data_IF_152260253596
#
_entry.id   IF_152260253596
#
_cell.length_a   1.000
_cell.length_b   1.000
_cell.length_c   1.000
_cell.angle_alpha   90.00
_cell.angle_beta   90.00
_cell.angle_gamma   90.00
#
_symmetry.space_group_name_H-M   'P 1'
#
loop_
_entity.id
_entity.type
_entity.pdbx_description
1 polymer ?
#
# COMPACT_ATOMS: atom_id res chain seq x y z
N UNK A 1 -26.78 -17.64 20.81
CA UNK A 1 -26.86 -16.98 19.24
C UNK A 1 -25.47 -16.58 19.68
N UNK A 2 -24.37 -17.20 18.82
CA UNK A 2 -22.94 -16.57 19.26
C UNK A 2 -22.97 -15.90 18.01
N UNK A 3 -22.50 -14.99 17.71
CA UNK A 3 -22.23 -13.59 16.90
C UNK A 3 -20.67 -13.73 16.57
N UNK A 4 -20.18 -14.64 16.17
CA UNK A 4 -18.81 -14.15 15.45
C UNK A 4 -18.86 -13.24 14.36
N UNK A 5 -18.53 -12.09 15.05
CA UNK A 5 -18.27 -10.96 14.10
C UNK A 5 -16.44 -11.55 13.77
N UNK A 6 -16.71 -12.64 12.47
CA UNK A 6 -15.22 -12.50 11.79
C UNK A 6 -14.98 -11.44 11.56
N UNK A 7 -13.59 -10.81 12.02
CA UNK A 7 -12.85 -9.37 11.66
C UNK A 7 -12.93 -10.05 9.87
N UNK A 8 -13.31 -9.50 8.82
CA UNK A 8 -13.48 -9.03 7.35
C UNK A 8 -11.93 -8.62 6.96
N UNK A 9 -11.46 -9.45 6.83
CA UNK A 9 -9.43 -9.39 6.64
C UNK A 9 -9.94 -8.50 5.25
N UNK A 10 -9.00 -7.69 5.30
CA UNK A 10 -9.08 -6.83 4.56
C UNK A 10 -9.06 -7.50 3.46
N UNK A 11 -9.34 -7.25 1.66
CA UNK A 11 -8.84 -7.45 0.60
C UNK A 11 -7.48 -7.31 0.44
N UNK A 12 -6.79 -8.53 -0.61
CA UNK A 12 -5.10 -8.27 -0.68
C UNK A 12 -4.78 -7.18 -1.80
N UNK A 13 -6.02 -7.13 -2.20
CA UNK A 13 -6.06 -5.89 -3.11
C UNK A 13 -5.93 -4.10 -2.67
N UNK A 14 -5.91 -3.86 -1.22
CA UNK A 14 -6.02 -2.61 -0.63
C UNK A 14 -4.76 -2.19 0.03
N UNK A 15 -4.92 -1.24 0.73
CA UNK A 15 -3.23 -0.79 1.13
C UNK A 15 -2.80 -1.70 2.46
N UNK A 16 -2.11 -2.32 3.08
CA UNK A 16 -1.16 -3.16 4.17
C UNK A 16 -1.33 -2.36 4.94
N UNK A 17 -1.22 -0.78 5.10
CA UNK A 17 -1.32 0.11 6.30
C UNK A 17 -1.72 1.22 5.90
N UNK A 18 -3.46 1.98 6.37
CA UNK A 18 -3.06 3.62 5.70
C UNK A 18 -3.03 4.34 7.36
N UNK A 19 -2.28 4.61 7.02
CA UNK A 19 -1.96 6.15 8.08
C UNK A 19 -2.28 7.48 7.78
N UNK A 20 -2.68 8.25 8.99
CA UNK A 20 -2.96 9.47 9.10
C UNK A 20 -2.67 10.56 10.06
N UNK A 21 -1.86 11.57 9.54
CA UNK A 21 -1.36 12.74 10.53
C UNK A 21 -1.91 14.31 9.66
N UNK A 22 -2.42 14.52 10.87
CA UNK A 22 -2.94 15.74 11.64
C UNK A 22 -2.19 16.90 12.46
N UNK A 23 -1.66 17.55 11.57
CA UNK A 23 -1.59 18.95 12.95
C UNK A 23 -2.78 19.77 13.26
N UNK A 24 -3.72 19.74 14.50
CA UNK A 24 -5.19 20.14 14.77
C UNK A 24 -4.83 21.27 15.15
N UNK A 25 -4.67 22.07 15.64
CA UNK A 25 -4.51 23.84 16.37
C UNK A 25 -5.76 23.30 17.15
N UNK A 26 -5.27 22.61 18.01
CA UNK A 26 -6.69 22.45 19.28
C UNK A 26 -7.74 21.78 18.47
N UNK A 27 -7.72 20.52 19.28
CA UNK A 27 -8.65 19.77 19.14
C UNK A 27 -9.65 19.95 20.20
N UNK A 28 -11.41 19.93 19.29
CA UNK A 28 -12.68 19.80 20.20
C UNK A 28 -13.70 18.98 19.42
N UNK A 29 -14.98 18.75 19.72
CA UNK A 29 -15.83 17.86 19.48
C UNK A 29 -16.22 17.68 18.03
N UNK A 30 -16.12 18.96 17.23
CA UNK A 30 -16.05 19.07 15.88
C UNK A 30 -15.17 18.44 15.13
N UNK A 31 -13.88 18.76 15.60
CA UNK A 31 -12.94 18.04 15.12
C UNK A 31 -12.49 16.50 15.52
N UNK A 32 -12.97 16.55 16.72
CA UNK A 32 -13.09 14.70 16.47
C UNK A 32 -13.91 14.34 15.84
N UNK A 33 -15.48 14.79 15.32
CA UNK A 33 -16.15 14.10 14.29
C UNK A 33 -15.77 13.59 13.16
N UNK A 34 -14.78 15.14 12.57
CA UNK A 34 -14.28 15.36 10.93
C UNK A 34 -12.82 14.61 11.45
N UNK A 35 -12.31 14.52 12.03
CA UNK A 35 -11.28 12.89 12.01
C UNK A 35 -11.92 11.41 11.78
N UNK A 36 -13.05 11.44 12.84
CA UNK A 36 -13.90 10.18 12.61
C UNK A 36 -13.74 10.49 11.25
N UNK A 37 -14.78 10.89 11.06
CA UNK A 37 -15.00 10.79 8.92
C UNK A 37 -13.69 10.72 8.27
N UNK A 38 -13.33 11.38 8.34
CA UNK A 38 -11.64 11.20 7.68
C UNK A 38 -11.24 9.95 7.89
N UNK A 39 -10.92 9.34 8.85
CA UNK A 39 -10.62 7.80 9.70
C UNK A 39 -11.48 6.75 8.80
N UNK A 40 -12.70 6.70 8.37
CA UNK A 40 -13.81 5.95 8.23
C UNK A 40 -13.87 6.05 6.46
N UNK A 41 -13.51 7.17 5.82
CA UNK A 41 -13.76 7.30 4.29
C UNK A 41 -12.21 7.08 4.09
N UNK A 42 -11.24 6.99 4.65
CA UNK A 42 -10.05 6.79 3.92
C UNK A 42 -9.63 5.26 4.41
N UNK A 43 -10.78 4.60 5.38
CA UNK A 43 -10.28 3.12 6.12
C UNK A 43 -8.59 3.32 6.69
N UNK A 44 -8.58 4.16 7.63
CA UNK A 44 -7.21 4.78 8.10
C UNK A 44 -7.33 3.33 9.16
N UNK A 45 -5.98 2.87 9.76
CA UNK A 45 -5.06 2.07 10.90
C UNK A 45 -5.23 2.86 11.74
N UNK A 46 -3.90 4.06 11.77
CA UNK A 46 -3.77 4.94 12.31
C UNK A 46 -3.47 6.08 12.20
N UNK A 47 -4.04 6.98 13.13
CA UNK A 47 -4.15 8.29 13.12
C UNK A 47 -3.54 9.06 14.20
N UNK A 48 -2.29 10.10 13.79
CA UNK A 48 -1.26 10.70 14.30
C UNK A 48 -1.88 12.12 14.48
N UNK A 49 -2.19 12.99 15.55
CA UNK A 49 -2.57 14.10 15.99
C UNK A 49 -1.68 14.87 16.88
N UNK A 50 -1.16 16.02 16.06
CA UNK A 50 -0.10 16.89 16.38
C UNK A 50 -1.13 18.52 16.87
N UNK A 51 -0.48 18.90 18.19
CA UNK A 51 -0.86 20.07 18.59
C UNK A 51 -2.40 20.06 19.09
N UNK A 52 -2.71 19.12 20.06
CA UNK A 52 -4.11 18.52 20.56
C UNK A 52 -4.56 19.82 21.53
N UNK A 53 -4.23 20.23 22.12
CA UNK A 53 -4.07 21.39 22.90
C UNK A 53 -5.11 21.20 23.96
N UNK A 54 -4.64 19.98 24.59
CA UNK A 54 -5.49 19.19 25.60
C UNK A 54 -4.38 19.00 27.14
N UNK A 55 -4.55 19.68 27.97
CA UNK A 55 -3.74 19.27 29.00
C UNK A 55 -4.32 18.04 30.16
N UNK A 56 -3.42 18.03 31.05
CA UNK A 56 -3.60 16.91 32.08
C UNK A 56 -4.97 17.14 32.92
N UNK A 57 -5.88 18.10 32.70
CA UNK A 57 -6.78 18.64 33.25
C UNK A 57 -8.13 17.86 32.85
N UNK A 58 -7.67 17.98 31.30
CA UNK A 58 -8.69 18.15 30.08
C UNK A 58 -8.91 16.54 29.88
N UNK A 59 -10.44 16.28 29.62
CA UNK A 59 -10.55 14.96 28.75
C UNK A 59 -10.08 14.43 27.67
N UNK A 60 -9.13 13.25 27.62
CA UNK A 60 -8.87 12.74 26.39
C UNK A 60 -9.45 13.26 25.06
N UNK A 61 -8.55 13.55 24.01
CA UNK A 61 -9.37 13.54 22.96
C UNK A 61 -9.99 12.55 22.35
N UNK A 62 -11.07 12.11 21.63
CA UNK A 62 -11.71 10.73 21.05
C UNK A 62 -12.04 11.17 19.49
N UNK A 63 -12.15 9.94 19.07
CA UNK A 63 -12.15 9.41 17.63
C UNK A 63 -13.00 8.37 17.43
N UNK A 64 -14.12 8.35 16.53
CA UNK A 64 -14.96 7.48 16.64
C UNK A 64 -14.46 6.19 15.67
N UNK A 65 -14.19 5.01 16.66
CA UNK A 65 -13.70 3.91 15.56
C UNK A 65 -12.02 3.67 15.56
N UNK A 66 -12.04 4.48 16.63
CA UNK A 66 -10.05 4.29 16.95
C UNK A 66 -9.79 4.69 18.01
N UNK A 67 -9.38 3.48 18.85
CA UNK A 67 -8.60 3.75 20.28
C UNK A 67 -7.59 4.53 20.21
N UNK A 68 -7.46 5.39 21.15
CA UNK A 68 -6.44 6.51 21.67
C UNK A 68 -5.30 5.05 22.98
N UNK A 69 -3.90 5.44 21.92
CA UNK A 69 -2.88 4.42 22.42
C UNK A 69 -1.40 4.80 22.70
N UNK A 70 -1.51 6.24 22.48
CA UNK A 70 -0.42 7.76 22.86
C UNK A 70 -0.93 8.97 23.20
N UNK A 71 -0.42 9.21 24.29
CA UNK A 71 -0.93 10.49 24.36
C UNK A 71 0.00 11.66 24.81
N UNK A 72 0.56 12.59 24.42
CA UNK A 72 1.13 13.85 25.16
C UNK A 72 0.57 14.94 25.26
N UNK A 73 0.32 14.69 26.88
CA UNK A 73 -0.66 15.99 26.82
C UNK A 73 0.06 17.62 26.89
N UNK A 74 -0.15 18.52 26.69
CA UNK A 74 0.05 20.06 26.23
C UNK A 74 -0.59 21.00 26.11
N UNK A 75 -0.52 22.44 26.65
CA UNK A 75 -1.81 23.32 26.87
C UNK A 75 -1.54 24.01 25.30
N UNK A 76 -0.20 24.20 24.94
CA UNK A 76 -0.36 24.76 23.50
C UNK A 76 0.17 23.66 22.24
N UNK A 77 0.40 22.63 22.32
CA UNK A 77 0.98 21.78 21.88
C UNK A 77 0.25 20.64 21.85
N UNK A 78 1.55 19.28 22.09
CA UNK A 78 0.58 17.78 22.49
C UNK A 78 0.49 17.07 21.39
N UNK A 79 0.68 16.08 21.32
CA UNK A 79 0.34 14.77 20.16
C UNK A 79 -0.88 13.79 20.99
N UNK A 80 -0.94 13.19 20.08
CA UNK A 80 -1.79 11.75 20.24
C UNK A 80 -1.90 10.82 18.66
N UNK A 81 -1.81 9.67 19.47
CA UNK A 81 -2.04 8.55 18.17
C UNK A 81 -3.20 7.64 18.93
N UNK A 82 -3.67 7.45 17.36
CA UNK A 82 -5.09 6.58 17.15
C UNK A 82 -4.74 5.48 16.73
N UNK A 83 -5.51 3.79 17.11
CA UNK A 83 -5.63 3.13 15.97
C UNK A 83 -6.39 2.70 15.54
N UNK A 84 -6.88 2.24 14.92
CA UNK A 84 -8.30 1.19 14.38
C UNK A 84 -8.36 0.03 15.59
N UNK A 85 -9.69 0.26 16.23
CA UNK A 85 -10.01 -0.65 17.31
C UNK A 85 -9.83 -2.25 17.12
N UNK A 86 -10.09 -2.52 15.54
CA UNK A 86 -9.09 -4.21 15.69
C UNK A 86 -8.11 -4.21 15.23
N UNK A 87 -7.32 -3.48 15.27
CA UNK A 87 -5.31 -3.63 15.10
C UNK A 87 -4.72 -3.38 16.67
N UNK A 88 -4.16 -4.50 16.91
CA UNK A 88 -3.36 -4.88 18.64
C UNK A 88 -1.91 -3.79 18.36
N UNK A 89 -1.64 -3.16 19.34
CA UNK A 89 -0.56 -2.04 19.28
C UNK A 89 0.11 -3.07 20.42
N UNK A 90 1.72 -3.55 20.09
CA UNK A 90 2.39 -4.42 21.17
C UNK A 90 3.32 -3.24 22.29
N UNK A 91 3.40 -2.23 22.08
CA UNK A 91 3.95 -1.16 22.99
C UNK A 91 3.74 0.29 22.07
N UNK A 92 3.79 0.77 22.81
CA UNK A 92 3.69 2.35 22.96
C UNK A 92 4.64 3.51 23.76
N UNK A 93 5.70 3.69 23.37
CA UNK A 93 6.62 4.69 24.22
C UNK A 93 6.53 6.24 23.68
N UNK A 94 7.05 7.05 24.79
CA UNK A 94 7.28 8.53 24.20
C UNK A 94 8.49 9.20 25.14
N UNK A 95 8.98 10.10 23.99
CA UNK A 95 10.50 10.36 24.29
C UNK A 95 9.49 12.26 24.00
N UNK A 96 10.60 13.15 24.53
CA UNK A 96 10.89 14.23 24.79
C UNK A 96 12.26 15.08 24.75
N UNK A 97 12.48 16.14 23.89
CA UNK A 97 13.40 16.67 23.90
C UNK A 97 12.95 18.27 23.58
N UNK A 98 13.66 19.23 24.29
CA UNK A 98 13.29 20.32 23.72
C UNK A 98 11.70 20.81 23.34
N UNK A 99 10.78 20.02 23.82
CA UNK A 99 9.48 20.69 23.80
C UNK A 99 9.17 19.61 21.96
N UNK A 100 9.99 18.70 21.83
CA UNK A 100 10.15 17.82 20.43
C UNK A 100 9.40 16.78 20.99
N UNK A 101 8.01 16.20 20.47
CA UNK A 101 7.33 14.62 20.83
C UNK A 101 7.80 14.19 19.70
N UNK A 102 7.75 13.08 20.44
CA UNK A 102 8.30 11.78 19.73
C UNK A 102 7.41 10.70 20.34
N UNK A 103 6.53 9.78 19.21
CA UNK A 103 5.13 9.04 19.80
C UNK A 103 5.73 7.87 18.87
N UNK A 104 5.67 6.76 19.44
CA UNK A 104 5.84 5.78 18.81
C UNK A 104 5.13 4.30 18.99
N UNK A 105 4.27 3.62 18.47
CA UNK A 105 3.86 2.51 18.83
C UNK A 105 4.12 1.55 17.74
N UNK A 106 4.17 0.01 18.36
CA UNK A 106 4.49 -0.96 17.51
C UNK A 106 3.36 -1.65 16.71
N UNK A 107 2.98 -1.14 15.71
CA UNK A 107 1.96 -2.59 14.96
C UNK A 107 1.98 -3.64 14.30
N UNK A 108 1.68 -4.57 14.26
CA UNK A 108 2.06 -5.68 13.58
C UNK A 108 3.78 -5.72 13.07
N UNK A 109 4.52 -5.86 11.76
CA UNK A 109 5.81 -6.04 11.57
C UNK A 109 6.20 -4.47 11.39
N UNK A 110 5.42 -3.32 11.92
CA UNK A 110 6.37 -1.64 11.76
C UNK A 110 5.97 -1.33 12.84
N UNK A 111 7.30 -0.14 12.97
CA UNK A 111 6.85 0.85 14.49
C UNK A 111 6.16 2.24 13.68
N UNK A 112 5.31 2.98 13.62
CA UNK A 112 4.81 4.23 13.47
C UNK A 112 5.03 5.08 14.68
N UNK A 113 6.16 6.41 14.15
CA UNK A 113 6.65 7.32 14.86
C UNK A 113 5.93 8.38 14.75
N UNK A 114 5.12 9.10 15.10
CA UNK A 114 4.50 10.67 15.41
C UNK A 114 5.61 11.52 15.99
N UNK A 115 5.73 12.46 15.13
CA UNK A 115 6.68 13.68 15.41
C UNK A 115 6.49 14.90 15.55
N UNK A 116 6.17 15.47 16.28
CA UNK A 116 5.57 17.06 16.33
C UNK A 116 7.15 17.55 16.86
N UNK A 117 7.77 18.78 16.09
CA UNK A 117 8.92 19.51 16.46
C UNK A 117 8.26 20.93 16.23
N UNK A 118 7.84 21.95 17.69
CA UNK A 118 7.98 23.27 17.80
C UNK A 118 8.52 24.24 16.57
N UNK A 119 7.98 25.34 16.03
CA UNK A 119 8.91 25.99 15.28
C UNK A 119 9.97 26.55 15.87
N UNK A 120 10.30 27.31 17.01
CA UNK A 120 11.22 27.96 17.75
C UNK A 120 12.64 27.02 18.14
N UNK A 121 11.78 25.39 18.19
CA UNK A 121 12.85 24.68 18.75
C UNK A 121 13.91 24.28 17.99
N UNK A 122 15.13 23.48 18.44
CA UNK A 122 16.33 23.18 17.36
C UNK A 122 16.01 21.86 17.33
N UNK A 123 15.64 21.38 16.05
CA UNK A 123 15.84 19.77 15.60
C UNK A 123 16.50 18.18 16.34
N UNK A 124 16.22 18.37 17.26
CA UNK A 124 16.92 16.60 18.13
C UNK A 124 15.60 15.75 18.09
N UNK A 125 16.53 14.61 18.51
CA UNK A 125 15.43 13.25 18.14
C UNK A 125 16.08 12.03 19.29
N UNK A 126 15.06 12.16 20.29
CA UNK A 126 15.49 11.58 21.34
C UNK A 126 14.92 10.04 21.45
N UNK A 127 15.10 9.38 20.45
CA UNK A 127 15.16 7.77 20.09
C UNK A 127 14.17 6.81 20.96
N UNK A 128 12.69 6.30 21.17
CA UNK A 128 11.96 5.85 21.86
C UNK A 128 12.58 4.42 21.96
N UNK A 129 12.47 3.48 22.61
CA UNK A 129 13.05 2.07 23.07
C UNK A 129 12.01 1.15 22.44
N UNK A 130 11.09 1.40 21.56
CA UNK A 130 10.55 0.70 20.49
C UNK A 130 11.17 1.42 19.43
N UNK A 131 11.96 1.92 18.91
CA UNK A 131 12.17 2.36 17.85
C UNK A 131 12.27 1.49 16.86
N UNK A 132 13.41 0.66 17.59
CA UNK A 132 14.24 -0.39 16.36
C UNK A 132 13.73 -1.44 16.71
N UNK A 133 12.83 -1.68 17.50
CA UNK A 133 12.40 -3.31 17.58
C UNK A 133 11.60 -3.91 16.61
N UNK A 134 11.22 -3.30 15.20
CA UNK A 134 10.93 -3.75 14.16
C UNK A 134 11.49 -3.12 12.92
N UNK A 135 11.56 -4.23 11.77
CA UNK A 135 12.16 -3.53 10.18
C UNK A 135 11.44 -2.78 9.80
N UNK A 136 10.42 -2.29 9.94
CA UNK A 136 9.44 -0.94 9.04
C UNK A 136 9.71 -0.28 9.75
N UNK A 137 10.21 0.97 9.93
CA UNK A 137 9.80 2.15 10.60
C UNK A 137 9.20 3.26 9.26
N UNK A 138 7.85 3.70 10.10
CA UNK A 138 7.29 4.97 9.09
C UNK A 138 7.00 5.95 10.27
N UNK A 139 7.66 6.94 9.80
CA UNK A 139 7.43 8.31 10.55
C UNK A 139 6.84 9.35 9.72
N UNK A 140 5.98 9.81 10.52
CA UNK A 140 4.94 10.91 9.93
C UNK A 140 4.72 11.75 10.67
N UNK A 141 4.58 13.47 10.77
CA UNK A 141 4.15 14.30 11.86
C UNK A 141 4.26 15.75 10.91
N UNK A 142 4.61 16.43 11.70
CA UNK A 142 5.01 17.90 11.63
C UNK A 142 6.15 18.19 12.53
N UNK A 143 7.51 18.76 11.23
CA UNK A 143 8.67 19.03 11.59
C UNK A 143 9.32 20.53 11.75
N UNK A 144 8.05 21.35 11.74
CA UNK A 144 8.48 22.83 11.25
C UNK A 144 9.88 22.88 10.96
N UNK A 145 10.17 22.40 9.91
CA UNK A 145 11.63 22.67 8.85
C UNK A 145 11.68 22.81 7.56
N UNK A 146 12.23 23.77 7.29
CA UNK A 146 12.28 23.94 5.47
C UNK A 146 13.23 23.03 4.80
N UNK A 147 12.93 22.53 4.03
CA UNK A 147 14.26 21.77 2.99
C UNK A 147 13.61 21.82 1.68
N UNK A 148 14.50 22.07 0.67
CA UNK A 148 14.83 21.99 -1.25
C UNK A 148 14.04 20.49 -1.17
N UNK A 149 13.85 19.14 -0.50
CA UNK A 149 13.76 17.97 -1.11
C UNK A 149 12.48 17.71 -0.45
N UNK A 150 11.49 18.47 0.41
CA UNK A 150 10.34 18.26 0.58
C UNK A 150 9.77 19.16 0.01
N UNK A 151 10.03 20.15 -0.44
CA UNK A 151 9.32 21.30 -1.23
C UNK A 151 9.34 22.55 -1.00
N UNK A 152 10.02 22.62 -0.32
CA UNK A 152 10.68 24.71 0.14
C UNK A 152 11.83 24.76 -0.92
N UNK A 153 11.76 26.05 -1.23
CA UNK A 153 12.35 27.08 -1.86
C UNK A 153 13.79 27.09 -1.11
N UNK A 154 13.99 27.38 -0.12
CA UNK A 154 15.49 27.48 0.56
C UNK A 154 15.48 26.50 1.81
N UNK A 155 16.57 25.57 2.21
CA UNK A 155 16.65 24.74 3.29
C UNK A 155 16.77 25.37 4.52
N UNK A 156 16.04 25.53 5.37
CA UNK A 156 16.55 26.05 6.87
C UNK A 156 17.62 24.90 7.47
N UNK A 157 18.27 25.51 8.78
CA UNK A 157 19.39 24.79 9.79
C UNK A 157 18.30 23.52 10.21
N UNK A 158 17.49 23.53 10.48
CA UNK A 158 16.53 22.37 11.02
C UNK A 158 16.14 21.28 9.86
N UNK A 159 15.65 21.97 8.30
CA UNK A 159 15.86 20.92 7.17
C UNK A 159 17.29 20.24 7.04
N UNK A 160 18.35 20.63 7.17
CA UNK A 160 19.53 20.32 7.00
C UNK A 160 20.04 18.71 8.46
N UNK A 161 19.41 19.34 8.78
CA UNK A 161 19.21 18.78 10.01
C UNK A 161 18.04 17.21 10.75
N UNK A 162 17.60 17.50 9.85
CA UNK A 162 16.38 16.51 9.68
C UNK A 162 16.92 15.52 8.54
N UNK A 163 17.31 16.14 7.40
CA UNK A 163 18.25 15.01 6.23
C UNK A 163 19.17 14.26 6.83
N UNK A 164 19.65 15.06 7.44
CA UNK A 164 21.09 14.06 8.33
C UNK A 164 20.76 13.13 9.34
N UNK A 165 19.33 13.26 9.73
CA UNK A 165 19.24 12.60 10.62
C UNK A 165 18.45 11.15 10.14
N UNK A 166 17.48 11.58 8.77
CA UNK A 166 16.78 10.92 7.98
C UNK A 166 17.79 9.70 7.19
N UNK A 167 18.95 10.43 6.65
CA UNK A 167 19.96 9.48 5.96
C UNK A 167 20.84 8.71 6.97
N UNK A 168 20.91 9.22 8.43
CA UNK A 168 21.77 8.52 8.91
C UNK A 168 21.26 7.15 9.89
N UNK A 169 19.45 7.21 9.72
CA UNK A 169 19.06 6.33 10.19
C UNK A 169 18.21 5.23 8.40
N UNK A 170 18.51 5.73 7.45
CA UNK A 170 18.63 4.64 6.51
C UNK A 170 17.08 5.13 5.84
N UNK A 171 16.40 6.24 6.42
CA UNK A 171 15.10 6.73 6.06
C UNK A 171 15.08 7.42 4.24
N UNK A 172 13.96 7.00 3.69
CA UNK A 172 13.76 7.45 2.60
C UNK A 172 12.12 8.35 2.61
N UNK A 173 12.08 9.10 1.97
CA UNK A 173 11.52 10.53 1.61
C UNK A 173 10.31 9.48 0.67
N UNK A 174 8.97 9.17 1.82
CA UNK A 174 7.72 8.74 0.70
C UNK A 174 7.25 9.72 -0.37
N UNK A 175 7.32 10.98 -0.32
CA UNK A 175 7.17 11.76 -1.32
C UNK A 175 8.59 12.83 -1.86
N UNK A 176 9.25 12.59 -2.33
CA UNK A 176 10.19 13.47 -3.49
C UNK A 176 10.04 13.78 -4.70
N UNK A 177 9.71 15.35 -4.82
CA UNK A 177 8.98 15.99 -6.13
C UNK A 177 10.11 15.43 -6.87
N UNK A 178 11.12 15.61 -7.16
CA UNK A 178 12.38 14.77 -8.01
C UNK A 178 12.45 13.37 -8.52
N UNK A 179 12.05 12.53 -7.81
CA UNK A 179 12.02 11.23 -8.24
C UNK A 179 11.26 10.59 -8.31
N UNK A 180 11.34 9.79 -9.54
CA UNK A 180 10.00 9.33 -9.80
C UNK A 180 9.76 7.49 -9.64
N UNK A 181 10.96 7.15 -9.32
CA UNK A 181 11.56 5.37 -9.31
C UNK A 181 12.54 4.94 -8.01
N UNK A 182 12.07 4.83 -7.06
CA UNK A 182 13.14 3.73 -6.44
C UNK A 182 12.14 2.73 -5.86
N UNK A 183 13.13 1.63 -6.41
CA UNK A 183 12.13 -0.04 -5.80
C UNK A 183 12.93 -0.18 -4.48
N UNK A 184 11.70 0.60 -3.38
CA UNK A 184 11.73 0.14 -1.71
C UNK A 184 10.92 -1.23 -1.58
N UNK A 185 11.37 -1.89 -0.72
CA UNK A 185 10.74 -3.10 0.17
C UNK A 185 9.56 -2.84 0.72
N UNK A 186 9.14 -1.86 0.50
CA UNK A 186 7.38 -0.82 0.84
C UNK A 186 7.28 -0.34 -0.33
N UNK A 187 5.68 -0.12 -0.90
CA UNK A 187 5.43 1.20 -1.75
C UNK A 187 4.61 1.77 -1.21
N UNK A 188 4.90 2.93 -1.03
CA UNK A 188 4.02 4.11 -0.12
C UNK A 188 3.03 5.42 -1.16
N UNK A 189 2.07 5.46 -0.51
CA UNK A 189 1.71 6.70 -2.00
C UNK A 189 1.52 7.36 -0.79
N UNK A 190 1.97 8.49 -0.72
CA UNK A 190 1.16 10.44 -0.10
C UNK A 190 0.08 10.68 -0.93
N UNK A 191 -0.97 11.15 -0.02
CA UNK A 191 -2.24 11.64 -0.48
C UNK A 191 -2.96 12.87 0.62
N UNK A 192 -3.49 13.69 0.00
CA UNK A 192 -3.38 14.98 0.38
C UNK A 192 -4.95 15.08 1.02
N UNK A 193 -5.88 14.78 2.53
CA UNK A 193 -7.04 14.75 2.91
C UNK A 193 -7.86 15.61 2.94
N UNK A 194 -8.96 16.00 3.00
CA UNK A 194 -9.89 17.14 3.10
C UNK A 194 -9.74 18.31 3.87
N UNK A 195 -9.95 19.81 3.97
CA UNK A 195 -9.12 20.64 5.05
C UNK A 195 -10.35 20.08 6.12
N UNK A 196 -9.94 20.47 7.11
CA UNK A 196 -10.18 20.28 8.42
C UNK A 196 -10.59 21.93 8.82
N UNK A 197 -11.43 22.59 9.33
CA UNK A 197 -12.09 24.16 9.76
C UNK A 197 -10.87 24.54 10.82
N UNK A 198 -10.22 25.65 10.67
CA UNK A 198 -9.28 26.34 11.75
C UNK A 198 -8.30 25.50 11.86
N UNK A 199 -7.75 25.02 10.87
CA UNK A 199 -6.36 24.72 10.67
C UNK A 199 -5.80 24.89 9.79
N UNK A 200 -4.39 25.56 9.83
CA UNK A 200 -3.33 25.59 8.31
C UNK A 200 -2.98 24.96 7.33
N UNK A 201 -2.80 23.19 8.23
CA UNK A 201 -2.56 21.92 8.36
C UNK A 201 -3.35 21.40 7.17
N UNK A 202 -2.83 20.65 5.99
CA UNK A 202 -3.90 19.87 5.36
C UNK A 202 -3.47 18.47 6.02
N UNK A 203 -4.44 16.90 6.31
CA UNK A 203 -4.58 16.19 6.99
C UNK A 203 -3.56 15.59 5.65
N UNK A 204 -2.25 14.11 6.06
CA UNK A 204 -1.53 13.45 5.09
C UNK A 204 -1.83 12.41 5.58
N UNK A 205 -2.58 11.52 4.31
CA UNK A 205 -2.52 10.13 4.32
C UNK A 205 -1.42 9.77 3.51
N UNK A 206 -1.00 8.85 4.42
CA UNK A 206 0.28 7.86 3.61
C UNK A 206 -0.58 6.56 3.93
N UNK A 207 -0.46 5.93 2.57
CA UNK A 207 -0.80 4.70 2.08
C UNK A 207 0.49 3.76 1.57
N UNK A 208 0.24 2.51 3.01
CA UNK A 208 1.63 1.87 2.51
C UNK A 208 1.00 0.58 2.08
N UNK A 209 1.32 -0.08 0.91
CA UNK A 209 1.62 -1.42 0.03
C UNK A 209 2.47 -2.26 -0.29
N UNK A 210 2.27 -3.79 0.22
CA UNK A 210 3.19 -4.84 0.02
C UNK A 210 3.65 -4.85 -1.24
N UNK A 211 5.08 -4.62 -1.52
CA UNK A 211 5.55 -4.74 -2.68
C UNK A 211 5.26 -6.16 -3.37
N UNK A 212 4.34 -7.02 -3.10
CA UNK A 212 3.92 -8.17 -3.65
C UNK A 212 2.56 -8.49 -3.85
N UNK A 213 2.32 -7.24 -4.99
CA UNK A 213 0.66 -7.27 -5.57
C UNK A 213 0.36 -8.70 -6.00
N UNK A 214 -0.09 -9.73 -5.80
CA UNK A 214 -0.64 -10.45 -6.79
C UNK A 214 -1.26 -9.46 -7.66
N UNK A 215 -0.66 -9.38 -9.14
CA UNK A 215 -1.48 -8.58 -9.99
C UNK A 215 -2.30 -9.66 -10.91
N UNK A 216 -3.53 -9.55 -11.13
CA UNK A 216 -4.03 -10.17 -11.76
C UNK A 216 -3.93 -10.06 -13.77
N UNK A 217 -2.67 -10.76 -13.91
CA UNK A 217 -2.10 -10.48 -15.42
C UNK A 217 -3.39 -11.39 -16.60
N UNK A 218 -3.71 -10.36 -17.63
CA UNK A 218 -4.54 -10.76 -17.83
C UNK A 218 -3.73 -11.56 -19.19
N UNK A 219 -4.25 -12.87 -19.23
CA UNK A 219 -4.18 -13.76 -20.26
C UNK A 219 -3.12 -13.19 -21.42
N UNK A 220 -2.02 -12.65 -21.53
CA UNK A 220 -1.39 -12.70 -22.51
C UNK A 220 -1.05 -13.68 -23.83
N UNK A 221 -2.07 -13.53 -25.02
CA UNK A 221 -1.96 -14.57 -26.40
C UNK A 221 -0.21 -14.35 -26.18
N UNK A 222 0.57 -15.47 -26.22
CA UNK A 222 1.74 -15.36 -26.88
C UNK A 222 1.98 -16.33 -27.88
N UNK A 223 3.44 -15.76 -28.97
CA UNK A 223 3.35 -16.30 -29.77
C UNK A 223 3.61 -17.84 -29.64
N UNK A 224 3.16 -19.20 -30.62
CA UNK A 224 3.64 -20.26 -30.61
C UNK A 224 4.98 -20.46 -31.44
N UNK A 225 6.13 -20.00 -31.18
CA UNK A 225 7.05 -20.77 -32.09
C UNK A 225 7.49 -22.09 -32.90
N UNK A 226 6.60 -22.97 -32.04
CA UNK A 226 6.76 -24.39 -32.30
C UNK A 226 5.69 -24.71 -33.22
N UNK A 227 4.88 -24.32 -33.22
CA UNK A 227 3.78 -23.96 -34.21
C UNK A 227 3.78 -23.79 -35.51
N UNK A 228 4.69 -22.26 -35.88
CA UNK A 228 4.96 -21.46 -36.76
C UNK A 228 4.82 -22.22 -38.22
N UNK A 229 3.65 -21.87 -38.90
CA UNK A 229 4.56 -21.85 -40.06
C UNK A 229 5.63 -21.44 -40.88
N UNK A 230 6.84 -21.71 -40.38
CA UNK A 230 7.89 -20.74 -40.48
C UNK A 230 8.28 -20.89 -42.21
N UNK A 231 7.93 -21.75 -43.22
CA UNK A 231 8.13 -21.76 -44.72
C UNK A 231 7.05 -20.91 -45.15
N UNK A 232 5.83 -20.58 -44.75
CA UNK A 232 5.18 -19.68 -45.25
C UNK A 232 5.36 -18.26 -44.89
N UNK A 233 5.82 -18.08 -43.85
CA UNK A 233 6.37 -16.74 -43.24
C UNK A 233 7.54 -16.37 -43.95
N UNK A 234 8.62 -16.95 -43.91
CA UNK A 234 9.54 -16.44 -44.62
C UNK A 234 9.87 -16.13 -46.28
N UNK A 235 8.65 -17.45 -47.08
CA UNK A 235 8.30 -16.76 -48.44
C UNK A 235 7.52 -15.50 -48.23
N UNK A 236 6.30 -15.10 -47.36
CA UNK A 236 5.47 -14.24 -47.68
C UNK A 236 6.64 -12.66 -47.11
N UNK A 237 7.31 -13.31 -46.48
CA UNK A 237 8.56 -11.87 -45.51
C UNK A 237 9.32 -11.86 -46.77
N UNK A 238 9.69 -12.50 -47.87
CA UNK A 238 10.73 -11.80 -48.61
C UNK A 238 10.19 -11.53 -49.99
N UNK A 239 8.86 -12.04 -50.46
CA UNK A 239 8.07 -11.41 -51.34
C UNK A 239 7.81 -9.69 -50.88
N UNK A 240 7.33 -9.52 -49.74
CA UNK A 240 6.83 -8.33 -49.29
C UNK A 240 7.95 -7.57 -48.92
N UNK A 241 9.32 -7.62 -48.34
CA UNK A 241 10.03 -6.96 -48.27
C UNK A 241 11.02 -6.61 -49.66
N UNK A 242 10.67 -6.98 -50.42
CA UNK A 242 11.16 -6.23 -52.23
C UNK A 242 10.54 -5.08 -52.70
N UNK A 243 9.11 -4.51 -51.52
CA UNK A 243 9.03 -3.32 -51.73
C UNK A 243 9.42 -2.45 -51.09
N UNK A 244 10.41 -2.45 -49.93
CA UNK A 244 11.26 -1.72 -49.19
C UNK A 244 12.62 -1.04 -49.59
N UNK A 245 12.58 -0.33 -49.63
CA UNK A 245 14.44 -0.20 -50.10
C UNK A 245 14.94 -0.05 -48.78
N UNK A 246 16.57 -0.38 -48.43
CA UNK A 246 17.06 -1.03 -47.00
C UNK A 246 17.78 0.33 -46.88
N UNK A 247 17.08 1.44 -46.66
CA UNK A 247 17.61 2.63 -46.17
C UNK A 247 16.78 2.83 -44.56
N UNK A 248 17.73 3.78 -43.81
CA UNK A 248 17.56 3.91 -42.50
C UNK A 248 15.74 4.21 -42.04
N UNK A 249 15.28 5.08 -42.92
CA UNK A 249 13.99 5.72 -43.25
C UNK A 249 12.70 4.72 -43.19
N UNK A 250 13.32 3.49 -43.60
CA UNK A 250 12.35 2.30 -43.48
C UNK A 250 12.47 1.17 -42.27
N UNK A 251 12.85 1.89 -41.26
CA UNK A 251 12.90 0.95 -39.88
C UNK A 251 11.52 0.08 -39.28
N UNK A 252 10.35 1.74 -39.06
CA UNK A 252 9.62 1.28 -39.20
C UNK A 252 8.41 0.81 -40.04
N UNK A 253 8.11 1.01 -41.03
CA UNK A 253 7.98 0.22 -42.52
C UNK A 253 8.56 -1.35 -42.05
N UNK A 254 9.55 -1.69 -42.23
CA UNK A 254 9.82 -2.94 -41.73
C UNK A 254 9.30 -3.71 -40.71
N UNK A 255 9.25 -2.84 -39.92
CA UNK A 255 9.07 -3.70 -38.45
C UNK A 255 7.54 -4.39 -38.45
N UNK A 256 6.67 -2.80 -39.15
CA UNK A 256 5.49 -3.12 -39.32
C UNK A 256 5.13 -4.35 -40.01
N UNK A 257 5.79 -4.78 -40.97
CA UNK A 257 5.50 -5.59 -42.27
C UNK A 257 5.75 -7.00 -41.33
N UNK A 258 7.15 -7.26 -40.76
CA UNK A 258 6.93 -8.40 -39.88
C UNK A 258 6.40 -8.89 -39.03
N UNK A 259 5.64 -7.65 -38.21
CA UNK A 259 4.92 -7.91 -36.92
C UNK A 259 3.73 -8.38 -37.47
N UNK A 260 3.29 -8.07 -38.99
CA UNK A 260 2.14 -7.97 -39.76
C UNK A 260 1.80 -9.50 -40.42
N UNK A 261 3.14 -9.98 -41.13
CA UNK A 261 3.37 -11.31 -41.49
C UNK A 261 3.16 -12.39 -40.10
N UNK A 262 3.87 -11.86 -39.29
CA UNK A 262 3.99 -12.83 -37.82
C UNK A 262 2.50 -13.02 -37.12
N UNK A 263 1.87 -12.49 -37.39
CA UNK A 263 0.56 -12.44 -37.12
C UNK A 263 0.00 -13.26 -37.62
N UNK A 264 0.25 -13.62 -39.03
CA UNK A 264 -0.82 -14.68 -40.47
C UNK A 264 -0.34 -15.60 -39.92
N UNK A 265 0.98 -16.10 -39.73
CA UNK A 265 2.13 -17.45 -39.81
C UNK A 265 2.18 -18.28 -38.50
N UNK A 266 2.19 -17.26 -37.38
CA UNK A 266 2.98 -17.92 -35.92
C UNK A 266 1.59 -17.58 -35.31
N UNK A 267 0.82 -18.68 -34.77
CA UNK A 267 -0.45 -18.82 -34.13
C UNK A 267 0.08 -18.36 -32.61
N UNK A 268 -0.68 -17.76 -31.94
CA UNK A 268 -0.77 -17.27 -30.33
C UNK A 268 -1.50 -18.13 -29.77
N UNK A 269 -0.84 -18.20 -28.58
CA UNK A 269 -2.17 -19.21 -27.74
C UNK A 269 -1.70 -19.17 -26.32
N UNK A 270 -2.72 -19.31 -25.54
CA UNK A 270 -2.39 -19.11 -24.04
C UNK A 270 -2.22 -20.23 -23.63
N UNK A 271 -1.35 -20.44 -22.30
CA UNK A 271 -0.70 -21.89 -21.46
C UNK A 271 -1.83 -21.81 -20.37
N UNK A 272 -2.82 -22.01 -20.78
CA UNK A 272 -4.01 -23.26 -19.84
C UNK A 272 -3.40 -23.50 -18.48
N UNK A 273 -3.60 -23.28 -17.55
CA UNK A 273 -2.76 -23.88 -16.27
C UNK A 273 -3.08 -25.64 -16.15
N UNK A 274 -2.04 -26.04 -16.72
CA UNK A 274 -1.97 -27.58 -16.81
C UNK A 274 -1.63 -27.94 -14.82
N UNK A 275 -2.48 -28.11 -14.38
CA UNK A 275 -2.12 -28.95 -12.96
C UNK A 275 -1.56 -30.44 -13.39
N UNK A 276 -0.72 -30.51 -13.06
CA UNK A 276 -0.32 -32.26 -13.07
C UNK A 276 -1.28 -33.07 -12.44
N UNK A 277 -2.01 -33.91 -13.11
CA UNK A 277 -2.49 -35.10 -12.14
C UNK A 277 -4.15 -34.63 -12.99
N UNK A 278 -4.39 -33.25 -13.52
CA UNK A 278 -6.08 -33.64 -13.93
C UNK A 278 -5.95 -33.77 -15.26
N UNK A 279 -6.74 -34.87 -15.43
CA UNK A 279 -7.18 -34.82 -16.73
C UNK A 279 -8.53 -34.04 -17.10
N UNK A 280 -8.56 -34.40 -18.14
CA UNK A 280 -9.85 -33.36 -18.84
C UNK A 280 -11.15 -33.68 -17.87
N UNK A 281 -11.14 -35.05 -17.94
CA UNK A 281 -12.64 -35.51 -17.26
C UNK A 281 -12.45 -35.07 -15.92
N UNK A 282 -11.10 -35.36 -14.96
CA UNK A 282 -11.34 -35.04 -13.67
C UNK A 282 -11.71 -33.08 -13.61
N UNK A 283 -11.04 -32.24 -14.52
CA UNK A 283 -11.63 -31.09 -14.67
C UNK A 283 -13.03 -30.82 -15.02
N UNK A 284 -13.65 -31.22 -15.41
CA UNK A 284 -15.25 -31.42 -15.83
C UNK A 284 -15.85 -31.65 -14.52
N UNK A 285 -15.25 -32.85 -13.32
CA UNK A 285 -16.24 -33.41 -12.36
C UNK A 285 -15.66 -32.58 -11.30
N UNK A 286 -14.68 -31.70 -11.50
CA UNK A 286 -14.20 -30.72 -10.20
C UNK A 286 -14.97 -29.20 -10.80
N UNK A 287 -15.18 -28.93 -10.99
CA UNK A 287 -16.22 -28.07 -11.88
C UNK A 287 -17.58 -28.16 -11.42
N UNK A 288 -18.23 -29.35 -11.68
CA UNK A 288 -19.32 -30.04 -11.33
C UNK A 288 -19.43 -29.81 -9.76
N UNK A 289 -18.64 -30.41 -8.89
CA UNK A 289 -18.60 -30.44 -7.87
C UNK A 289 -18.57 -29.17 -7.43
N UNK A 290 -17.61 -28.47 -7.77
CA UNK A 290 -17.78 -26.74 -7.14
C UNK A 290 -18.65 -25.76 -7.15
N UNK A 291 -19.59 -26.10 -8.84
CA UNK A 291 -21.11 -25.15 -8.72
C UNK A 291 -21.98 -25.73 -7.59
N UNK A 292 -21.87 -26.94 -7.21
CA UNK A 292 -22.56 -28.00 -6.28
C UNK A 292 -22.45 -27.39 -4.90
N UNK A 293 -21.18 -27.53 -4.54
CA UNK A 293 -20.52 -26.96 -3.16
C UNK A 293 -21.11 -25.01 -2.93
N UNK A 294 -21.13 -24.66 -3.85
CA UNK A 294 -21.20 -23.21 -3.37
C UNK A 294 -22.75 -23.16 -3.54
N UNK A 295 -23.84 -23.61 -4.24
CA UNK A 295 -25.62 -24.02 -3.94
C UNK A 295 -25.67 -24.56 -2.83
N UNK A 296 -24.86 -25.85 -2.29
CA UNK A 296 -25.46 -25.80 -1.08
C UNK A 296 -24.44 -27.49 -0.40
N UNK A 297 -23.38 -27.15 0.33
CA UNK A 297 -22.29 -28.14 0.80
C UNK A 297 -22.48 -29.13 1.59
N UNK A 298 -23.72 -29.63 2.03
CA UNK A 298 -24.13 -30.35 2.73
C UNK A 298 -25.41 -31.36 2.32
N UNK A 299 -25.72 -30.96 0.90
CA UNK A 299 -26.82 -31.52 -0.34
C UNK A 299 -26.23 -32.96 -0.28
N UNK A 300 -26.92 -33.79 -0.59
CA UNK A 300 -26.31 -35.93 -1.00
C UNK A 300 -25.51 -35.63 -2.06
N UNK A 301 -26.48 -34.70 -3.23
CA UNK A 301 -25.57 -34.81 -4.40
C UNK A 301 -23.97 -34.40 -4.58
N UNK A 302 -23.95 -33.42 -3.90
CA UNK A 302 -22.61 -32.52 -3.33
C UNK A 302 -21.99 -33.52 -2.95
N UNK A 303 -22.15 -34.40 -1.82
CA UNK A 303 -21.21 -34.93 -0.60
C UNK A 303 -20.94 -36.22 -2.20
N UNK A 304 -21.70 -36.78 -2.61
CA UNK A 304 -21.51 -38.17 -3.73
C UNK A 304 -21.05 -37.65 -4.87
N UNK A 305 -20.81 -36.30 -5.32
CA UNK A 305 -19.84 -35.77 -6.55
C UNK A 305 -18.72 -35.50 -5.88
N UNK A 306 -18.57 -35.25 -4.63
CA UNK A 306 -16.88 -34.77 -3.94
C UNK A 306 -16.50 -36.44 -3.73
N UNK A 307 -17.27 -37.51 -3.17
CA UNK A 307 -16.92 -38.55 -3.08
C UNK A 307 -15.97 -39.45 -4.67
N UNK A 308 -16.73 -39.13 -5.63
CA UNK A 308 -16.76 -39.40 -7.27
C UNK A 308 -14.97 -39.06 -7.46
N UNK A 309 -14.93 -37.43 -7.19
CA UNK A 309 -13.68 -36.77 -7.63
C UNK A 309 -12.47 -37.42 -6.85
N UNK A 310 -12.56 -37.47 -5.41
CA UNK A 310 -11.70 -37.85 -4.63
C UNK A 310 -11.25 -39.39 -5.27
N UNK A 311 -12.39 -40.47 -5.20
CA UNK A 311 -11.85 -41.61 -6.24
C UNK A 311 -10.91 -41.44 -7.42
N UNK A 312 -11.74 -40.95 -8.59
CA UNK A 312 -10.99 -40.52 -9.75
C UNK A 312 -9.28 -39.64 -9.67
N UNK A 313 -9.66 -39.45 -8.24
CA UNK A 313 -7.37 -38.55 -7.97
C UNK A 313 -6.99 -39.40 -7.17
N UNK A 314 -7.48 -41.10 -6.91
CA UNK A 314 -6.74 -41.81 -6.18
C UNK A 314 -6.37 -42.86 -7.03
N UNK A 315 -7.09 -43.11 -8.44
CA UNK A 315 -6.29 -44.04 -9.43
C UNK A 315 -5.21 -43.55 -10.33
#
# INVERSE_FOLDING_TARGET
MISTKLDKKRPLSGPALTIASCNIEGINSNKEELLAELCKENSCDVLCVQETHRNEGMNNPRTNGMKLVAIRPHRKYGSAIFVRSSIDVTTSQITEIDDIEILTIEVGKCTVTSIYKPPNSTFAFDKPANFDTKNIHIIIGDFNSHHTNWGYDETDNNGDKVEVWAESNRLTLIHDPKLHHHSTVVDGKKEIGRPIPHTQHRPILCKITAVIKPCDTPFLRRYNFQKADWYTFTKALDDAVTTLEPVNENYEPFTKLVKTISRKHIPRGCRIKHIPGLTPDLVETLEQYTDKYEADPFDEDTIEKGEELMNLLTE
#
